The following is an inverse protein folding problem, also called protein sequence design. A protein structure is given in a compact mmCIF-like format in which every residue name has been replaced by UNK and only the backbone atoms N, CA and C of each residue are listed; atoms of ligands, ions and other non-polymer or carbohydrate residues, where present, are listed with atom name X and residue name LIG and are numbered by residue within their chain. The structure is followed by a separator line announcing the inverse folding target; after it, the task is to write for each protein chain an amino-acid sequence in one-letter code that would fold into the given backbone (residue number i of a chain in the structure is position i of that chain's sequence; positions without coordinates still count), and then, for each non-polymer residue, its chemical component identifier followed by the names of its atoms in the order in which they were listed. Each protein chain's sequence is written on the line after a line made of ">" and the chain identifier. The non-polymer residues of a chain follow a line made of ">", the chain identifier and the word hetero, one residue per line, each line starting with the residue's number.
data_IF_623061290998
#
_entry.id   IF_623061290998
#
_cell.length_a   1.000
_cell.length_b   1.000
_cell.length_c   1.000
_cell.angle_alpha   90.00
_cell.angle_beta   90.00
_cell.angle_gamma   90.00
#
_symmetry.space_group_name_H-M   'P 1'
#
loop_
_entity.id
_entity.type
_entity.pdbx_description
1 polymer ?
#
# COMPACT_ATOMS: atom_id res chain seq x y z
N UNK A 1 17.45 -8.73 -11.69
CA UNK A 1 16.75 -9.13 -10.20
C UNK A 1 16.92 -10.66 -10.75
N UNK A 2 17.77 -11.17 -9.86
CA UNK A 2 17.90 -12.74 -10.15
C UNK A 2 17.14 -13.39 -9.45
N UNK A 3 16.54 -14.41 -9.61
CA UNK A 3 15.43 -15.03 -9.23
C UNK A 3 15.21 -16.16 -7.78
N UNK A 4 16.94 -15.73 -7.32
CA UNK A 4 17.45 -15.92 -5.46
C UNK A 4 16.82 -15.15 -4.81
N UNK A 5 16.74 -13.52 -5.24
CA UNK A 5 15.91 -12.47 -4.15
C UNK A 5 14.19 -12.20 -4.38
N UNK A 6 13.82 -13.55 -5.39
CA UNK A 6 12.45 -13.36 -5.30
C UNK A 6 11.80 -15.11 -4.37
N UNK A 7 12.66 -15.90 -4.24
CA UNK A 7 12.89 -16.87 -3.34
C UNK A 7 13.19 -16.29 -1.96
N UNK A 8 13.53 -15.97 -1.72
CA UNK A 8 13.98 -15.14 0.00
C UNK A 8 12.98 -13.73 -0.10
N UNK A 9 11.95 -13.59 -0.90
CA UNK A 9 10.65 -12.99 -0.44
C UNK A 9 9.70 -13.68 -0.19
N UNK A 10 9.30 -15.30 -0.93
CA UNK A 10 8.83 -15.90 -1.00
C UNK A 10 8.98 -17.11 0.47
N UNK A 11 9.87 -17.08 0.92
CA UNK A 11 10.17 -17.92 2.18
C UNK A 11 9.86 -17.26 3.07
N UNK A 12 10.22 -15.79 3.14
CA UNK A 12 10.02 -14.93 4.68
C UNK A 12 8.52 -14.74 4.17
N UNK A 13 7.87 -15.14 3.07
CA UNK A 13 6.48 -14.94 3.26
C UNK A 13 5.56 -15.98 3.91
N UNK A 14 6.01 -16.89 3.60
CA UNK A 14 5.66 -19.04 3.46
C UNK A 14 5.75 -19.19 5.03
N UNK A 15 7.47 -18.70 5.76
CA UNK A 15 7.20 -19.35 6.85
C UNK A 15 6.13 -18.32 8.33
N UNK A 16 5.31 -17.25 7.67
CA UNK A 16 4.46 -16.93 8.83
C UNK A 16 2.88 -16.58 8.60
N UNK A 17 2.44 -16.95 7.71
CA UNK A 17 1.17 -17.15 7.24
C UNK A 17 0.35 -18.68 6.33
N UNK A 18 -0.03 -19.56 6.51
CA UNK A 18 -0.70 -20.82 6.10
C UNK A 18 -1.85 -19.94 5.24
N UNK A 19 -1.83 -19.87 3.99
CA UNK A 19 -2.59 -20.04 2.63
C UNK A 19 -3.78 -19.19 2.97
N UNK A 20 -3.46 -17.86 2.49
CA UNK A 20 -4.57 -17.08 1.61
C UNK A 20 -3.86 -15.86 1.36
N UNK A 21 -3.69 -15.09 0.24
CA UNK A 21 -3.54 -13.90 -0.76
C UNK A 21 -2.54 -13.20 0.00
N UNK A 22 -1.70 -12.66 -0.35
CA UNK A 22 -0.48 -11.66 0.40
C UNK A 22 -1.41 -10.31 0.82
N UNK A 23 -1.76 -10.69 1.90
CA UNK A 23 -2.65 -9.48 2.44
C UNK A 23 -1.41 -8.25 2.09
N UNK A 24 -2.64 -7.08 1.15
CA UNK A 24 -1.67 -5.92 1.18
C UNK A 24 -0.60 -4.95 2.15
N UNK A 25 -1.12 -5.53 3.25
CA UNK A 25 -1.02 -4.92 4.63
C UNK A 25 0.37 -5.54 5.22
N UNK A 26 1.01 -6.66 4.78
CA UNK A 26 1.81 -7.75 5.09
C UNK A 26 2.95 -7.06 3.90
N UNK A 27 2.56 -6.68 2.20
CA UNK A 27 3.12 -6.52 1.48
C UNK A 27 4.08 -5.03 1.51
N UNK A 28 3.08 -4.00 1.78
CA UNK A 28 3.41 -3.05 2.42
C UNK A 28 4.43 -2.39 4.00
N UNK A 29 3.84 -3.59 4.73
CA UNK A 29 4.59 -3.78 6.06
C UNK A 29 6.05 -4.08 5.49
N UNK A 30 6.12 -5.17 4.62
CA UNK A 30 7.83 -5.71 4.06
C UNK A 30 8.20 -4.83 3.49
N UNK A 31 7.77 -3.61 2.78
CA UNK A 31 8.60 -2.79 1.77
C UNK A 31 8.85 -1.69 2.71
N UNK A 32 8.55 -1.19 3.46
CA UNK A 32 8.38 0.43 4.21
C UNK A 32 9.89 -0.41 5.33
N UNK A 33 9.87 -2.06 5.95
CA UNK A 33 11.24 -2.28 6.45
C UNK A 33 12.36 -2.24 5.58
N UNK A 34 11.84 -2.78 4.19
CA UNK A 34 13.14 -2.78 3.48
C UNK A 34 13.85 -1.39 2.95
N UNK A 35 12.69 -0.37 2.86
CA UNK A 35 13.46 0.70 2.91
C UNK A 35 14.27 1.43 3.79
N UNK A 36 14.23 0.31 4.91
CA UNK A 36 14.70 1.47 6.42
C UNK A 36 14.00 2.21 7.07
N UNK A 37 12.92 2.17 6.91
CA UNK A 37 11.48 3.15 7.40
C UNK A 37 11.81 3.02 8.68
N UNK A 38 11.56 3.50 9.87
CA UNK A 38 12.12 3.27 11.35
C UNK A 38 10.43 2.80 11.54
N UNK A 39 10.69 1.54 12.93
CA UNK A 39 9.55 0.87 13.21
C UNK A 39 8.21 1.60 13.29
N UNK A 40 8.73 2.76 13.84
CA UNK A 40 7.67 3.93 14.30
C UNK A 40 7.24 4.59 13.13
N UNK A 41 7.65 4.68 12.30
CA UNK A 41 7.20 5.45 10.60
C UNK A 41 6.27 4.20 9.87
N UNK A 42 6.88 3.23 10.19
CA UNK A 42 6.23 2.08 9.57
C UNK A 42 4.63 1.87 10.32
N UNK A 43 4.78 1.79 11.56
CA UNK A 43 3.48 1.72 12.97
C UNK A 43 2.39 2.82 12.61
N UNK A 44 2.96 3.91 12.39
CA UNK A 44 2.24 5.16 12.18
C UNK A 44 1.61 5.05 10.74
N UNK A 45 2.33 4.67 9.56
CA UNK A 45 1.56 4.33 8.13
C UNK A 45 0.61 3.63 7.93
N UNK A 46 0.96 1.94 8.90
CA UNK A 46 -0.31 0.58 9.15
C UNK A 46 -0.97 1.06 9.66
N UNK A 47 -1.10 2.46 10.50
CA UNK A 47 -2.11 2.38 11.28
C UNK A 47 -3.17 2.47 10.66
N UNK A 48 -4.64 2.44 11.70
CA UNK A 48 -5.93 2.39 11.33
C UNK A 48 -6.48 3.72 10.02
N UNK A 49 -6.80 4.10 8.93
CA UNK A 49 -7.23 5.01 8.14
C UNK A 49 -6.09 5.81 7.70
N UNK A 50 -4.83 5.68 7.40
CA UNK A 50 -3.65 6.15 6.74
C UNK A 50 -4.08 5.26 5.41
N UNK A 51 -3.22 3.89 5.77
CA UNK A 51 -2.70 3.75 4.34
C UNK A 51 -4.28 3.02 3.42
N UNK A 52 -5.46 2.52 4.44
CA UNK A 52 -6.55 2.17 4.16
C UNK A 52 -7.03 3.01 3.21
N UNK A 53 -6.76 4.15 3.33
CA UNK A 53 -7.42 5.38 2.44
C UNK A 53 -7.58 5.19 1.28
N UNK A 54 -5.94 4.69 0.70
CA UNK A 54 -5.77 4.66 -0.16
C UNK A 54 -6.75 3.28 -1.03
N UNK A 55 -7.56 2.12 -0.40
CA UNK A 55 -8.03 1.05 -0.73
C UNK A 55 -9.80 1.42 -1.22
N UNK A 56 -9.80 2.70 -0.28
CA UNK A 56 -11.63 3.29 -0.75
C UNK A 56 -11.41 4.73 -1.00
N UNK A 57 -10.78 5.00 -2.07
CA UNK A 57 -10.81 6.36 -2.65
C UNK A 57 -10.68 6.11 -4.26
N UNK A 58 -11.58 6.96 -4.56
CA UNK A 58 -11.21 6.82 -6.59
C UNK A 58 -9.88 6.79 -7.07
N UNK A 59 -10.00 5.22 -7.50
CA UNK A 59 -8.66 5.14 -8.29
C UNK A 59 -7.79 6.56 -8.29
N UNK A 60 -8.23 7.33 -10.00
CA UNK A 60 -7.97 8.09 -10.50
C UNK A 60 -7.08 9.18 -9.34
N UNK A 61 -7.52 9.17 -8.06
CA UNK A 61 -7.33 10.11 -7.44
C UNK A 61 -6.22 9.43 -6.55
N UNK A 62 -5.93 8.11 -6.32
CA UNK A 62 -5.06 7.31 -5.77
C UNK A 62 -3.19 8.11 -5.80
N UNK A 63 -2.97 8.05 -6.88
CA UNK A 63 -1.04 8.46 -7.42
C UNK A 63 -0.91 9.95 -6.75
N UNK A 64 -1.96 10.90 -6.89
CA UNK A 64 -1.62 12.45 -6.72
C UNK A 64 -2.21 12.89 -5.24
N UNK A 65 -3.28 12.79 -4.99
CA UNK A 65 -4.25 13.09 -4.11
C UNK A 65 -3.66 12.09 -2.76
N UNK A 66 -4.10 10.74 -2.78
CA UNK A 66 -4.21 9.97 -1.90
C UNK A 66 -2.60 9.71 -1.07
N UNK A 67 -1.79 9.54 -2.21
CA UNK A 67 -0.44 9.40 -2.01
C UNK A 67 -0.21 10.73 -1.39
N UNK A 68 -0.10 11.79 -1.80
CA UNK A 68 0.37 12.98 -1.10
C UNK A 68 -0.71 13.63 -0.02
N UNK A 69 -2.16 12.97 -0.16
CA UNK A 69 -2.38 13.04 1.96
C UNK A 69 -1.70 11.53 2.77
N UNK A 70 -1.31 10.79 2.41
CA UNK A 70 -0.83 9.59 3.14
C UNK A 70 0.56 10.17 3.73
N UNK A 71 1.31 10.89 3.04
CA UNK A 71 2.72 11.52 2.95
C UNK A 71 2.64 12.70 4.05
N UNK A 72 1.40 13.03 3.94
CA UNK A 72 0.91 14.68 4.85
C UNK A 72 0.86 14.08 6.26
N UNK A 73 -0.15 13.30 6.18
CA UNK A 73 -1.15 12.36 7.64
C UNK A 73 0.35 12.12 8.41
N UNK A 74 1.20 11.10 7.73
CA UNK A 74 2.56 10.43 8.18
C UNK A 74 3.46 11.45 8.81
N UNK A 75 3.88 12.59 7.80
CA UNK A 75 4.18 13.65 8.41
C UNK A 75 4.10 14.31 9.66
N UNK A 76 2.89 15.35 9.67
CA UNK A 76 2.08 15.18 11.01
C UNK A 76 1.99 14.47 12.20
N UNK A 77 1.67 13.11 12.19
CA UNK A 77 2.16 12.31 13.25
C UNK A 77 3.34 12.24 13.73
N UNK A 78 4.51 12.13 13.02
CA UNK A 78 5.88 12.29 13.23
C UNK A 78 5.83 13.47 14.18
N UNK A 79 6.23 14.37 13.90
CA UNK A 79 5.95 15.59 14.03
C UNK A 79 5.31 15.90 15.19
N UNK A 80 4.07 15.60 15.58
CA UNK A 80 3.46 15.48 16.78
C UNK A 80 3.80 14.84 18.09
N UNK A 81 4.86 13.55 17.70
CA UNK A 81 5.68 12.61 18.58
C UNK A 81 6.85 12.79 18.51
N UNK A 82 7.67 13.87 18.04
CA UNK A 82 8.77 14.22 17.96
C UNK A 82 9.18 13.43 17.41
N UNK A 83 9.23 12.40 16.27
CA UNK A 83 9.73 11.94 15.18
C UNK A 83 10.47 12.54 14.30
N UNK A 84 11.66 12.04 13.94
CA UNK A 84 12.19 12.38 12.50
C UNK A 84 11.43 11.70 11.22
N UNK A 85 10.71 12.82 10.28
CA UNK A 85 10.29 11.99 9.19
C UNK A 85 10.92 11.91 7.81
N UNK A 86 11.56 11.13 7.18
CA UNK A 86 12.10 10.84 6.17
C UNK A 86 11.69 10.66 4.63
N UNK A 87 11.92 12.30 4.25
CA UNK A 87 11.29 12.39 2.88
C UNK A 87 11.89 10.99 1.81
N UNK A 88 12.97 11.35 1.93
CA UNK A 88 13.58 10.38 0.97
C UNK A 88 13.05 8.77 1.26
N UNK A 89 12.69 8.15 1.77
CA UNK A 89 12.43 6.69 2.35
C UNK A 89 11.01 6.76 1.39
N UNK A 90 10.42 7.65 1.92
CA UNK A 90 8.57 7.84 1.38
C UNK A 90 8.26 8.55 0.04
N UNK A 91 9.57 8.92 -0.28
CA UNK A 91 9.81 8.91 -2.32
C UNK A 91 10.02 7.80 -2.78
N UNK A 92 10.92 6.90 -2.12
CA UNK A 92 11.18 5.77 -2.49
C UNK A 92 10.15 4.42 -2.77
N UNK A 93 9.18 4.64 -1.52
CA UNK A 93 8.07 3.94 -1.27
C UNK A 93 6.85 4.64 -1.97
N UNK A 94 6.49 5.84 -2.71
CA UNK A 94 5.68 6.08 -3.39
C UNK A 94 6.10 5.30 -4.97
N UNK A 95 7.12 5.34 -5.22
CA UNK A 95 7.66 4.75 -6.58
C UNK A 95 7.09 3.12 -6.50
N UNK A 96 7.87 2.77 -5.40
CA UNK A 96 7.22 1.42 -5.60
C UNK A 96 5.99 0.84 -5.42
N UNK A 97 4.74 1.98 -4.55
CA UNK A 97 3.46 2.01 -4.88
C UNK A 97 3.11 2.04 -5.87
N UNK A 98 2.93 2.92 -6.87
CA UNK A 98 2.87 2.91 -8.31
C UNK A 98 2.95 2.38 -9.18
N UNK A 99 4.89 1.62 -9.35
CA UNK A 99 4.72 0.71 -9.80
C UNK A 99 4.38 -0.59 -9.63
N UNK A 100 4.17 -0.83 -8.34
CA UNK A 100 3.58 -2.31 -8.27
C UNK A 100 1.72 -2.45 -7.92
N UNK A 101 1.77 -1.54 -7.38
CA UNK A 101 -0.09 -1.55 -7.37
C UNK A 101 -0.81 -0.67 -7.91
N UNK A 102 -0.16 0.29 -8.58
CA UNK A 102 -0.76 1.17 -9.72
C UNK A 102 -1.11 0.31 -11.06
N UNK A 103 0.17 -0.08 -11.35
CA UNK A 103 0.51 -0.41 -12.85
C UNK A 103 0.34 -1.66 -12.91
N UNK A 104 1.25 -2.56 -12.15
CA UNK A 104 1.62 -4.56 -12.15
C UNK A 104 0.25 -4.68 -11.55
N UNK A 105 -0.08 -4.59 -10.44
CA UNK A 105 -1.50 -5.00 -9.63
C UNK A 105 -3.05 -3.56 -9.77
N UNK A 106 -3.28 -3.53 -10.82
CA UNK A 106 -4.18 -2.20 -10.92
C UNK A 106 -5.33 -2.08 -10.31
N UNK A 107 -5.72 -0.70 -9.31
CA UNK A 107 -6.77 -0.18 -8.54
C UNK A 107 -8.17 -1.32 -8.69
N UNK A 108 -8.46 -1.54 -10.16
CA UNK A 108 -9.83 -3.10 -9.82
C UNK A 108 -9.47 -3.89 -9.21
N UNK A 109 -8.10 -4.87 -8.83
CA UNK A 109 -7.79 -5.95 -8.15
C UNK A 109 -8.25 -5.59 -6.60
N UNK A 110 -8.19 -4.63 -6.23
CA UNK A 110 -7.89 -4.50 -4.60
C UNK A 110 -8.95 -3.52 -3.77
N UNK A 111 -8.74 -2.14 -4.72
CA UNK A 111 -9.98 -0.94 -4.25
C UNK A 111 -11.18 -1.32 -4.17
N UNK A 112 -11.73 -1.06 -3.24
CA UNK A 112 -13.27 -1.05 -2.58
C UNK A 112 -13.86 -0.64 -3.66
N UNK A 113 -13.40 1.15 -4.02
CA UNK A 113 -14.48 1.95 -4.60
C UNK A 113 -14.99 0.86 -5.97
N UNK A 114 -14.04 0.07 -6.58
CA UNK A 114 -14.18 0.46 -8.42
C UNK A 114 -14.87 -1.09 -8.22
N UNK A 115 -14.14 -2.60 -7.40
CA UNK A 115 -15.10 -3.51 -7.10
C UNK A 115 -16.60 -3.19 -6.39
N UNK A 116 -16.73 -2.31 -5.67
CA UNK A 116 -18.34 -1.89 -5.83
C UNK A 116 -19.19 -1.49 -6.63
N UNK A 117 -18.49 -0.73 -7.78
CA UNK A 117 -19.16 -0.34 -9.39
C UNK A 117 -19.21 -1.42 -10.29
N UNK A 118 -18.27 -2.60 -10.15
CA UNK A 118 -17.77 -3.81 -11.24
C UNK A 118 -19.66 -4.58 -11.19
N UNK A 119 -19.99 -4.73 -9.46
CA UNK A 119 -20.74 -5.43 -8.96
C UNK A 119 -22.07 -4.52 -9.33
N UNK A 120 -22.17 -3.40 -9.68
CA UNK A 120 -23.26 -2.73 -9.79
C UNK A 120 -23.20 -2.27 -11.58
N UNK A 121 -22.40 -2.77 -12.25
CA UNK A 121 -22.63 -2.47 -13.83
C UNK A 121 -22.95 -4.09 -14.19
N UNK A 122 -22.35 -4.98 -13.30
CA UNK A 122 -23.05 -6.54 -13.63
C UNK A 122 -25.00 -6.81 -13.68
N UNK A 123 -25.49 -5.61 -12.93
CA UNK A 123 -26.83 -5.59 -13.06
C UNK A 123 -27.44 -4.51 -13.51
N UNK A 124 -27.11 -4.05 -14.47
CA UNK A 124 -27.75 -3.11 -15.31
C UNK A 124 -27.90 -3.68 -17.17
N UNK A 125 -27.22 -5.58 -16.98
CA UNK A 125 -27.45 -5.64 -18.57
C UNK A 125 -28.82 -6.25 -18.47
N UNK A 126 -30.19 -5.63 -19.23
CA UNK A 126 -31.31 -6.22 -19.23
C UNK A 126 -31.33 -7.73 -20.45
N UNK A 127 -31.97 -8.24 -20.96
CA UNK A 127 -32.33 -9.34 -21.06
C UNK A 127 -32.73 -9.56 -22.35
#
# INVERSE_FOLDING_TARGET
>A
MTTGSYLKLLQCVQDSVGSQLISKDVAWRCKLKRYGLSNQEAKVAMSPNVFDILTVIDPSKIAVQGIAWVKSKIRQTCEAKGMVYFRHKWRQFSRYFQGTWMDTYPPTFWNVFDMSRVSRANRVVPS
#
